data_IF_241389190424
#
_entry.id   IF_241389190424
#
_cell.length_a   1.000
_cell.length_b   1.000
_cell.length_c   1.000
_cell.angle_alpha   90.00
_cell.angle_beta   90.00
_cell.angle_gamma   90.00
#
_symmetry.space_group_name_H-M   'P 1'
#
loop_
_entity.id
_entity.type
_entity.pdbx_description
1 polymer ?
#
# COMPACT_ATOMS: atom_id res chain seq x y z
N UNK A 1 -46.13 35.80 53.82
CA UNK A 1 -46.27 36.56 52.71
C UNK A 1 -44.67 36.41 52.48
N UNK A 2 -44.45 36.01 51.15
CA UNK A 2 -43.36 36.52 50.45
C UNK A 2 -42.05 35.68 50.26
N UNK A 3 -41.58 34.79 50.08
CA UNK A 3 -41.36 33.81 48.65
C UNK A 3 -39.28 35.31 48.70
N UNK A 4 -38.40 34.02 48.61
CA UNK A 4 -37.18 34.68 48.04
C UNK A 4 -36.60 33.18 47.32
N UNK A 5 -37.02 32.57 46.73
CA UNK A 5 -35.90 31.69 45.86
C UNK A 5 -34.67 31.72 44.86
N UNK A 6 -33.28 31.21 45.34
CA UNK A 6 -32.42 31.72 44.56
C UNK A 6 -31.80 30.45 44.99
N UNK A 7 -31.88 29.69 43.97
CA UNK A 7 -30.68 28.46 43.44
C UNK A 7 -29.67 28.88 42.98
N UNK A 8 -28.54 27.97 43.65
CA UNK A 8 -26.86 28.20 43.31
C UNK A 8 -26.76 27.16 42.79
N UNK A 9 -26.35 27.44 41.33
CA UNK A 9 -25.48 26.27 40.48
C UNK A 9 -24.48 25.48 41.46
N UNK A 10 -24.00 24.74 41.43
CA UNK A 10 -22.58 23.99 41.75
C UNK A 10 -22.15 23.26 40.37
N UNK A 11 -21.71 24.45 39.82
CA UNK A 11 -20.48 23.61 38.85
C UNK A 11 -19.57 22.78 39.49
N UNK A 12 -19.87 21.38 38.60
CA UNK A 12 -19.15 20.36 38.85
C UNK A 12 -17.82 20.80 37.92
N UNK A 13 -16.05 21.06 38.33
CA UNK A 13 -15.08 20.84 38.04
C UNK A 13 -14.75 19.98 37.02
N UNK A 14 -15.00 19.31 35.80
CA UNK A 14 -14.83 18.13 35.81
C UNK A 14 -13.38 18.25 34.88
N UNK A 15 -12.09 17.72 35.63
CA UNK A 15 -10.21 17.90 35.39
C UNK A 15 -10.09 17.13 34.36
N UNK A 16 -10.20 17.48 33.08
CA UNK A 16 -10.03 16.56 32.17
C UNK A 16 -8.45 16.03 31.32
N UNK A 17 -7.56 16.00 32.14
CA UNK A 17 -6.30 15.45 31.93
C UNK A 17 -6.08 13.74 32.02
N UNK A 18 -6.37 12.76 31.26
CA UNK A 18 -5.96 12.02 31.37
C UNK A 18 -5.82 12.20 29.07
N UNK A 19 -4.46 12.24 29.19
CA UNK A 19 -3.79 11.96 27.66
C UNK A 19 -3.91 10.60 27.88
N UNK A 20 -4.38 9.65 27.60
CA UNK A 20 -3.74 8.47 27.35
C UNK A 20 -3.00 8.11 26.06
N UNK A 21 -1.35 8.05 26.40
CA UNK A 21 -0.37 8.27 25.68
C UNK A 21 -0.93 6.88 25.06
N UNK A 22 -1.22 6.47 23.97
CA UNK A 22 -1.57 5.66 23.16
C UNK A 22 -0.39 5.32 22.44
N UNK A 23 0.66 5.24 22.63
CA UNK A 23 2.01 4.68 21.92
C UNK A 23 2.10 2.99 21.46
N UNK A 24 2.27 2.41 20.65
CA UNK A 24 2.10 1.14 20.39
C UNK A 24 3.24 0.58 21.37
N UNK A 25 2.70 -0.52 22.60
CA UNK A 25 3.76 -1.51 23.14
C UNK A 25 4.19 -2.40 22.07
N UNK A 26 5.89 -2.43 22.11
CA UNK A 26 6.67 -3.44 21.29
C UNK A 26 6.15 -4.67 21.79
N UNK A 27 5.77 -5.35 20.83
CA UNK A 27 5.69 -6.75 20.62
C UNK A 27 6.93 -7.57 21.64
N UNK A 28 7.05 -8.17 22.97
CA UNK A 28 7.65 -8.60 23.97
C UNK A 28 8.77 -9.12 23.20
N UNK A 29 8.41 -10.06 22.18
CA UNK A 29 9.16 -11.30 21.29
C UNK A 29 8.74 -11.10 20.27
N UNK A 30 9.67 -10.25 19.40
CA UNK A 30 9.86 -10.55 17.80
C UNK A 30 10.33 -11.96 17.20
N UNK A 31 9.26 -12.85 16.60
CA UNK A 31 9.28 -13.79 16.41
C UNK A 31 10.41 -14.48 14.95
N UNK A 32 10.68 -13.30 14.33
CA UNK A 32 11.58 -13.14 13.17
C UNK A 32 12.78 -12.98 13.41
N UNK A 33 13.94 -13.65 12.47
CA UNK A 33 14.82 -13.16 11.90
C UNK A 33 15.50 -11.49 11.73
N UNK A 34 16.59 -10.95 12.29
CA UNK A 34 17.06 -9.80 12.29
C UNK A 34 16.45 -9.51 10.89
N UNK A 35 17.00 -7.98 10.84
CA UNK A 35 17.01 -6.98 9.46
C UNK A 35 16.60 -6.60 8.48
N UNK A 36 15.04 -6.53 9.62
CA UNK A 36 13.90 -5.85 8.79
C UNK A 36 13.83 -4.65 8.11
N UNK A 37 14.10 -4.74 6.90
CA UNK A 37 13.68 -3.14 6.25
C UNK A 37 12.07 -2.96 5.57
N UNK A 38 11.58 -1.15 5.78
CA UNK A 38 11.16 -0.63 5.38
C UNK A 38 11.48 -0.22 4.17
N UNK A 39 10.77 -0.77 3.03
CA UNK A 39 10.86 0.08 1.92
C UNK A 39 9.75 1.30 1.37
N UNK A 40 9.52 2.73 0.73
CA UNK A 40 8.77 3.62 1.04
C UNK A 40 8.69 3.92 -0.65
N UNK A 41 8.10 3.92 -1.21
CA UNK A 41 7.24 4.45 -2.36
C UNK A 41 6.19 5.91 -2.67
N UNK A 42 6.38 6.42 -3.34
CA UNK A 42 5.22 7.67 -3.75
C UNK A 42 5.07 7.41 -5.24
N UNK A 43 5.84 6.31 -5.77
CA UNK A 43 6.04 6.73 -7.79
C UNK A 43 6.90 7.33 -7.98
N UNK A 44 7.04 7.42 -9.22
CA UNK A 44 8.00 7.50 -10.33
C UNK A 44 7.69 9.27 -11.01
N UNK A 45 6.25 9.72 -10.72
CA UNK A 45 6.05 10.43 -11.64
C UNK A 45 4.90 11.47 -10.87
N UNK A 46 4.60 11.27 -9.82
CA UNK A 46 3.69 12.02 -8.89
C UNK A 46 4.48 12.16 -7.65
N UNK A 47 5.27 13.52 -7.14
CA UNK A 47 5.58 13.76 -5.71
C UNK A 47 4.27 13.50 -4.82
N UNK A 48 4.16 12.80 -3.38
CA UNK A 48 3.50 12.58 -2.03
C UNK A 48 4.04 13.10 -0.73
N UNK A 49 4.33 14.46 -1.16
CA UNK A 49 4.42 15.53 0.35
C UNK A 49 4.45 14.90 1.65
N UNK A 50 3.00 14.97 1.53
CA UNK A 50 2.15 14.30 2.81
C UNK A 50 2.77 12.58 3.66
N UNK A 51 3.39 11.47 2.57
CA UNK A 51 3.34 10.89 3.13
C UNK A 51 5.23 10.92 3.50
N UNK A 52 6.17 11.71 2.60
CA UNK A 52 7.58 12.17 3.11
C UNK A 52 7.38 12.48 4.37
N UNK A 53 6.74 13.27 4.49
CA UNK A 53 6.50 14.21 5.84
C UNK A 53 6.38 13.23 7.07
N UNK A 54 5.12 12.48 6.89
CA UNK A 54 4.90 11.60 7.89
C UNK A 54 6.06 10.37 8.12
N UNK A 55 6.86 9.97 7.05
CA UNK A 55 7.43 8.75 7.74
C UNK A 55 8.83 9.31 7.92
N UNK A 56 9.18 10.79 7.41
CA UNK A 56 10.60 11.20 8.15
C UNK A 56 10.17 11.84 9.43
N UNK A 57 9.02 11.96 10.47
CA UNK A 57 8.65 12.26 11.73
C UNK A 57 9.16 11.11 12.48
N UNK A 58 10.14 11.94 13.99
CA UNK A 58 10.89 11.45 14.63
C UNK A 58 10.10 10.58 15.47
N UNK A 59 8.22 10.55 15.23
CA UNK A 59 7.61 9.45 16.14
C UNK A 59 8.20 8.09 15.27
N UNK A 60 7.59 8.82 13.90
CA UNK A 60 7.34 7.36 12.83
C UNK A 60 8.84 6.79 13.21
N UNK A 61 10.21 6.81 13.51
CA UNK A 61 11.65 6.44 13.03
C UNK A 61 11.77 5.86 14.09
N UNK A 62 10.76 6.19 15.44
CA UNK A 62 10.73 5.71 16.76
C UNK A 62 9.89 4.21 16.68
N UNK A 63 8.77 4.62 16.41
CA UNK A 63 8.02 3.17 16.24
C UNK A 63 8.63 2.36 14.62
N UNK A 64 9.24 2.69 13.87
CA UNK A 64 9.83 1.09 13.06
C UNK A 64 11.15 1.21 13.97
N UNK A 65 11.92 1.44 14.37
CA UNK A 65 12.61 1.35 15.89
C UNK A 65 12.51 0.12 16.88
N UNK A 66 10.55 0.69 16.94
CA UNK A 66 10.11 -0.25 18.41
C UNK A 66 9.79 -1.50 17.33
N UNK A 67 9.40 -1.33 16.27
CA UNK A 67 9.22 -2.44 15.38
C UNK A 67 10.56 -3.68 15.15
N UNK A 68 11.71 -3.04 15.19
CA UNK A 68 12.86 -3.77 15.00
C UNK A 68 13.22 -3.64 13.68
N UNK A 69 12.61 -2.66 12.81
CA UNK A 69 13.43 -2.04 11.57
C UNK A 69 14.94 -1.48 11.79
N UNK A 70 15.52 -1.51 10.74
CA UNK A 70 17.19 -1.83 10.58
C UNK A 70 17.70 -0.26 9.47
N UNK A 71 16.52 -0.63 9.00
CA UNK A 71 16.16 0.36 7.38
C UNK A 71 15.21 1.14 6.79
N UNK A 72 15.24 2.33 6.37
CA UNK A 72 14.61 2.30 6.03
C UNK A 72 14.98 3.70 4.97
N UNK A 73 14.52 2.52 3.75
CA UNK A 73 14.74 3.09 2.28
C UNK A 73 13.49 3.57 1.48
N UNK A 74 14.02 5.18 0.89
CA UNK A 74 12.77 5.94 0.74
C UNK A 74 12.70 6.25 -0.93
N UNK A 75 11.95 5.67 -1.58
CA UNK A 75 11.87 6.53 -3.39
C UNK A 75 10.62 7.82 -2.92
N UNK A 76 11.47 8.87 -3.42
CA UNK A 76 10.74 10.33 -3.34
C UNK A 76 10.34 10.50 -4.69
N UNK A 77 10.70 9.94 -5.90
CA UNK A 77 10.48 11.10 -7.05
C UNK A 77 10.93 12.09 -6.94
N UNK A 78 10.36 12.96 -7.71
CA UNK A 78 10.77 14.40 -7.98
C UNK A 78 10.44 14.96 -6.35
N UNK A 79 10.59 14.23 -5.33
CA UNK A 79 10.65 15.61 -4.02
C UNK A 79 11.86 14.94 -3.52
N UNK A 80 12.51 14.28 -3.77
CA UNK A 80 14.15 13.95 -3.20
C UNK A 80 14.91 14.75 -2.15
N UNK A 81 15.37 16.18 -3.05
CA UNK A 81 15.68 17.04 -2.26
C UNK A 81 15.03 17.43 -1.47
N UNK A 82 13.73 17.58 -1.09
CA UNK A 82 13.19 18.05 -0.15
C UNK A 82 13.04 17.19 0.93
N UNK A 83 12.96 15.80 0.67
CA UNK A 83 13.13 14.85 1.65
C UNK A 83 14.74 14.66 2.27
N UNK A 84 15.64 14.83 1.63
CA UNK A 84 17.34 14.73 2.01
C UNK A 84 17.09 16.29 2.94
N UNK A 85 16.88 17.56 2.78
CA UNK A 85 16.72 18.60 3.26
C UNK A 85 15.88 18.76 4.60
N UNK A 86 14.67 17.42 4.99
CA UNK A 86 13.76 17.39 5.90
C UNK A 86 14.79 16.28 6.44
N UNK A 87 15.30 15.45 6.25
CA UNK A 87 15.98 14.47 6.98
C UNK A 87 17.37 15.03 8.06
N UNK A 88 18.03 15.90 6.76
CA UNK A 88 19.28 16.95 7.01
C UNK A 88 18.92 17.63 8.40
N UNK A 89 17.68 17.98 8.99
CA UNK A 89 17.48 18.68 9.99
C UNK A 89 17.15 17.89 11.19
N UNK A 90 16.82 16.59 10.77
CA UNK A 90 17.02 15.55 12.33
C UNK A 90 18.40 15.51 12.79
N UNK A 91 17.99 15.29 14.62
CA UNK A 91 19.17 14.88 14.98
C UNK A 91 19.56 13.23 15.04
N UNK A 92 20.44 12.92 15.50
CA UNK A 92 21.32 11.59 15.32
C UNK A 92 19.73 10.80 16.38
N UNK A 93 19.89 11.58 17.15
CA UNK A 93 18.87 10.87 18.32
C UNK A 93 16.94 10.28 17.80
N UNK A 94 17.14 11.32 16.90
CA UNK A 94 15.14 10.87 16.30
C UNK A 94 15.31 10.14 15.47
N UNK A 95 16.86 9.51 14.94
CA UNK A 95 16.99 7.96 14.26
C UNK A 95 16.73 7.25 14.75
N UNK A 96 16.60 6.74 16.24
CA UNK A 96 16.85 5.79 17.02
C UNK A 96 17.42 4.62 16.74
N UNK A 97 18.61 4.48 15.78
CA UNK A 97 19.61 4.07 15.25
C UNK A 97 19.34 3.15 13.86
N UNK A 98 18.28 3.53 13.28
CA UNK A 98 17.65 3.41 12.23
C UNK A 98 18.60 4.55 10.95
N UNK A 99 18.91 3.26 9.83
CA UNK A 99 19.30 3.74 8.70
C UNK A 99 18.45 4.26 7.73
N UNK A 100 18.48 5.35 7.54
CA UNK A 100 18.04 6.30 6.48
C UNK A 100 18.56 6.43 5.42
N UNK A 101 18.33 6.39 3.81
CA UNK A 101 18.14 6.62 2.78
C UNK A 101 17.42 6.79 1.51
N UNK A 102 17.31 7.76 0.77
CA UNK A 102 16.49 8.02 -0.19
C UNK A 102 17.13 8.45 -1.34
N UNK A 103 16.24 8.11 -2.45
CA UNK A 103 16.42 8.12 -3.81
C UNK A 103 15.10 8.86 -4.52
N UNK A 104 15.88 9.26 -5.81
CA UNK A 104 14.32 9.34 -6.77
C UNK A 104 13.71 8.54 -7.35
N UNK A 105 14.59 7.64 -7.80
CA UNK A 105 13.84 6.28 -8.88
C UNK A 105 15.09 5.63 -9.17
N UNK A 106 14.35 4.36 -9.40
CA UNK A 106 15.51 2.98 -9.62
C UNK A 106 14.69 2.26 -10.74
N UNK A 107 15.44 1.67 -11.15
CA UNK A 107 15.13 0.78 -12.45
C UNK A 107 14.86 -0.93 -11.63
N UNK A 108 15.28 -1.26 -10.43
CA UNK A 108 15.13 -2.51 -9.52
C UNK A 108 14.38 -2.26 -8.84
N UNK A 109 12.99 -1.88 -9.00
CA UNK A 109 12.31 -1.77 -7.71
C UNK A 109 12.04 -3.41 -7.17
N UNK A 110 12.29 -4.54 -7.90
CA UNK A 110 12.22 -5.85 -7.60
C UNK A 110 13.17 -5.96 -6.19
N UNK A 111 14.49 -5.86 -6.31
CA UNK A 111 15.49 -6.05 -5.67
C UNK A 111 15.01 -5.27 -4.15
N UNK A 112 14.36 -4.00 -4.58
CA UNK A 112 14.08 -3.22 -2.99
C UNK A 112 13.18 -3.57 -2.30
N UNK A 113 11.49 -3.93 -2.89
CA UNK A 113 11.07 -4.87 -2.34
C UNK A 113 11.18 -6.43 -1.93
N UNK A 114 12.04 -7.41 -2.58
CA UNK A 114 12.56 -8.54 -2.01
C UNK A 114 13.14 -8.20 -0.75
N UNK A 115 14.16 -7.19 -0.45
CA UNK A 115 14.98 -6.79 0.36
C UNK A 115 13.88 -6.64 1.72
N UNK A 116 12.44 -6.12 1.38
CA UNK A 116 11.67 -6.27 2.73
C UNK A 116 10.71 -7.39 2.81
N UNK A 117 11.37 -8.87 1.88
CA UNK A 117 10.18 -10.02 2.05
C UNK A 117 11.03 -11.03 3.07
N UNK A 118 9.87 -11.56 3.69
CA UNK A 118 10.95 -12.04 4.86
C UNK A 118 11.44 -13.66 3.88
N UNK A 119 12.48 -14.30 4.64
CA UNK A 119 12.93 -15.88 4.35
C UNK A 119 13.09 -16.63 5.23
N UNK A 120 13.15 -18.11 5.62
CA UNK A 120 13.17 -18.65 6.26
C UNK A 120 14.61 -18.78 7.17
N UNK A 121 15.44 -18.45 7.90
CA UNK A 121 16.36 -18.57 8.84
C UNK A 121 17.65 -17.64 8.11
N UNK A 122 16.84 -16.86 7.14
CA UNK A 122 17.81 -15.35 6.42
C UNK A 122 17.28 -14.22 6.80
N UNK A 123 16.03 -13.89 6.54
CA UNK A 123 15.57 -12.46 6.86
C UNK A 123 14.14 -12.25 7.62
N UNK A 124 14.16 -11.57 8.39
CA UNK A 124 12.54 -11.07 9.01
C UNK A 124 11.88 -10.05 8.07
N UNK A 125 10.51 -10.94 7.69
CA UNK A 125 9.76 -9.20 7.09
C UNK A 125 9.57 -8.49 7.30
N UNK A 126 9.99 -7.34 6.22
CA UNK A 126 9.71 -6.16 6.07
C UNK A 126 8.42 -5.66 6.18
N UNK A 127 8.35 -4.37 5.63
CA UNK A 127 7.48 -3.91 5.00
C UNK A 127 7.21 -2.94 3.70
N UNK A 128 6.78 -3.25 2.84
CA UNK A 128 6.75 -2.05 2.01
C UNK A 128 5.49 -0.84 1.86
N UNK A 129 5.78 0.02 2.05
CA UNK A 129 4.37 1.45 2.39
C UNK A 129 4.81 2.28 0.79
N UNK A 130 3.45 1.87 0.13
CA UNK A 130 3.23 2.69 -1.00
C UNK A 130 2.08 3.47 -1.05
N UNK A 131 1.93 4.62 -1.86
CA UNK A 131 0.70 4.89 -2.47
C UNK A 131 0.03 3.76 -3.46
N UNK A 132 -1.30 3.93 -3.11
CA UNK A 132 -2.11 3.45 -4.12
C UNK A 132 -1.99 3.06 -5.64
N UNK A 133 -0.33 3.31 -6.44
CA UNK A 133 0.21 2.85 -7.43
C UNK A 133 -0.53 1.40 -7.65
N UNK A 134 -1.03 0.84 -8.52
CA UNK A 134 -1.59 -0.59 -9.26
C UNK A 134 -0.49 -1.08 -9.25
N UNK A 135 0.29 -0.72 -10.32
CA UNK A 135 1.81 -1.48 -10.20
C UNK A 135 2.59 -1.85 -8.78
N UNK A 136 3.16 -0.75 -7.77
CA UNK A 136 3.69 -1.11 -7.33
C UNK A 136 2.81 -2.66 -6.05
N UNK A 137 1.39 -2.36 -6.15
CA UNK A 137 0.52 -3.17 -5.37
C UNK A 137 0.77 -4.68 -5.81
N UNK A 138 0.56 -4.90 -7.07
CA UNK A 138 0.73 -6.16 -7.95
C UNK A 138 2.27 -6.11 -7.72
N UNK A 139 3.32 -5.81 -7.50
CA UNK A 139 4.89 -6.36 -7.66
C UNK A 139 4.93 -6.98 -6.21
N UNK A 140 4.25 -6.20 -4.68
CA UNK A 140 4.40 -6.99 -3.50
C UNK A 140 3.64 -8.35 -3.73
N UNK A 141 2.50 -7.90 -3.73
CA UNK A 141 1.33 -9.20 -3.88
C UNK A 141 1.90 -10.39 -4.45
N UNK A 142 2.91 -10.20 -5.74
CA UNK A 142 3.96 -11.23 -6.37
C UNK A 142 5.32 -11.62 -5.69
N UNK A 143 5.81 -10.63 -5.09
CA UNK A 143 6.91 -11.24 -4.27
C UNK A 143 6.69 -11.41 -2.98
N UNK A 144 4.82 -11.34 -2.19
CA UNK A 144 4.85 -11.81 -1.20
C UNK A 144 5.26 -11.46 0.46
N UNK A 145 5.47 -9.65 -0.21
CA UNK A 145 6.09 -8.91 0.71
C UNK A 145 5.04 -8.09 1.20
N UNK A 146 4.74 -7.74 2.42
CA UNK A 146 3.91 -6.82 3.56
C UNK A 146 3.87 -5.63 2.89
N UNK A 147 2.45 -5.59 2.69
CA UNK A 147 2.25 -4.19 2.21
C UNK A 147 1.04 -3.72 3.04
N UNK A 148 1.68 -1.70 2.93
CA UNK A 148 0.83 -0.93 3.72
C UNK A 148 0.32 0.09 2.64
N UNK A 149 -0.77 0.36 2.15
CA UNK A 149 -1.35 1.24 0.96
C UNK A 149 -1.91 2.51 1.37
N UNK A 150 -1.25 3.43 1.51
CA UNK A 150 -1.49 4.61 1.65
C UNK A 150 -2.81 5.30 0.85
N UNK A 151 -3.47 5.26 0.44
CA UNK A 151 -4.38 6.75 -0.71
C UNK A 151 -3.95 7.79 -0.76
N UNK A 152 -3.39 8.32 -1.86
CA UNK A 152 -3.20 10.29 -2.08
C UNK A 152 -4.37 10.72 -2.23
N UNK A 153 -4.62 11.93 -1.06
CA UNK A 153 -6.39 12.20 -1.50
C UNK A 153 -5.45 13.53 -2.13
N UNK A 154 -4.61 13.91 -2.44
CA UNK A 154 -4.35 15.03 -3.70
C UNK A 154 -4.36 14.71 -4.71
N UNK A 155 -4.96 13.58 -5.56
CA UNK A 155 -4.43 13.05 -6.70
C UNK A 155 -6.57 12.91 -7.14
N UNK A 156 -6.71 13.29 -7.91
CA UNK A 156 -8.28 13.97 -8.51
C UNK A 156 -8.89 12.06 -8.38
N UNK A 157 -8.38 10.92 -8.37
CA UNK A 157 -8.81 9.58 -8.45
C UNK A 157 -9.05 9.24 -7.30
N UNK A 158 -10.70 9.58 -6.58
CA UNK A 158 -10.90 8.65 -5.47
C UNK A 158 -10.64 7.19 -5.15
N UNK A 159 -10.87 6.65 -6.41
CA UNK A 159 -10.70 5.16 -6.35
C UNK A 159 -9.40 4.96 -5.66
N UNK A 160 -8.77 5.36 -5.27
CA UNK A 160 -7.21 4.84 -4.65
C UNK A 160 -7.22 4.57 -3.40
N UNK A 161 -8.23 5.13 -2.47
CA UNK A 161 -8.75 4.84 -1.12
C UNK A 161 -9.64 3.70 -1.01
N UNK A 162 -10.80 3.38 -2.14
CA UNK A 162 -11.48 1.92 -2.75
C UNK A 162 -10.54 0.70 -2.49
N UNK A 163 -9.73 0.93 -3.55
CA UNK A 163 -8.80 -0.28 -3.66
C UNK A 163 -7.95 -0.44 -2.44
N UNK A 164 -7.50 0.66 -1.55
CA UNK A 164 -6.83 0.16 -0.32
C UNK A 164 -7.45 -0.56 0.73
N UNK A 165 -8.53 -0.53 0.84
CA UNK A 165 -9.54 -0.90 1.26
C UNK A 165 -10.13 -2.17 1.00
N UNK A 166 -10.24 -2.37 -0.35
CA UNK A 166 -10.09 -3.65 -1.06
C UNK A 166 -8.82 -4.63 -0.74
N UNK A 167 -8.13 -4.02 -0.93
CA UNK A 167 -6.81 -5.06 -0.66
C UNK A 167 -6.41 -5.20 1.31
N UNK A 168 -7.21 -4.31 2.01
CA UNK A 168 -7.10 -4.68 3.52
C UNK A 168 -8.55 -5.93 3.36
N UNK A 169 -9.43 -5.45 2.73
CA UNK A 169 -10.53 -6.37 3.35
C UNK A 169 -9.89 -7.81 2.86
N UNK A 170 -9.38 -8.12 1.71
CA UNK A 170 -9.33 -9.35 0.99
C UNK A 170 -7.97 -9.57 2.01
N UNK A 171 -7.42 -9.88 2.80
CA UNK A 171 -5.82 -9.54 3.67
C UNK A 171 -4.69 -9.68 2.96
N UNK A 172 -4.70 -9.32 1.72
CA UNK A 172 -3.21 -8.86 0.68
C UNK A 172 -2.34 -7.40 1.48
N UNK A 173 -2.86 -6.62 2.31
CA UNK A 173 -2.24 -6.30 2.56
C UNK A 173 -3.11 -5.07 3.51
N UNK A 174 -2.12 -3.89 3.68
CA UNK A 174 -3.58 -3.12 5.16
C UNK A 174 -3.85 -1.94 4.19
N UNK A 175 -4.31 -1.29 4.83
CA UNK A 175 -4.85 0.78 4.67
C UNK A 175 -4.40 1.21 5.77
N UNK A 176 -3.49 1.97 4.81
CA UNK A 176 -2.37 2.93 5.67
C UNK A 176 -3.13 4.31 5.99
N UNK A 177 -3.41 4.70 6.85
CA UNK A 177 -3.57 6.57 7.02
C UNK A 177 -2.71 7.60 7.22
N UNK A 178 -2.08 8.38 7.08
CA UNK A 178 -1.53 9.08 7.35
C UNK A 178 -1.43 9.72 8.50
N UNK A 179 -2.23 10.05 8.88
CA UNK A 179 -2.91 10.74 10.78
C UNK A 179 -1.89 9.43 11.31
N UNK A 180 -2.36 8.18 10.92
CA UNK A 180 -2.26 6.73 12.21
C UNK A 180 -1.38 6.20 11.45
N UNK A 181 -0.44 6.04 10.54
CA UNK A 181 0.39 5.33 10.12
C UNK A 181 1.52 4.16 11.00
N UNK A 182 1.13 4.88 12.21
CA UNK A 182 1.76 3.81 13.52
C UNK A 182 0.47 2.58 13.43
N UNK A 183 -0.25 2.85 13.40
CA UNK A 183 -1.67 1.72 13.43
C UNK A 183 -1.62 0.43 12.57
N UNK A 184 -0.79 0.95 11.10
CA UNK A 184 -0.77 0.56 9.79
C UNK A 184 0.48 -0.36 10.20
N UNK A 185 1.44 -0.12 10.80
CA UNK A 185 2.75 -0.61 11.27
C UNK A 185 2.15 -2.24 11.85
N UNK A 186 1.20 -1.87 13.31
CA UNK A 186 0.92 -3.06 13.53
C UNK A 186 -0.03 -4.17 13.01
N UNK A 187 -1.06 -3.37 12.32
CA UNK A 187 -1.34 -4.24 11.76
C UNK A 187 -1.32 -4.95 10.40
N UNK A 188 -0.02 -4.62 9.88
CA UNK A 188 1.35 -5.14 9.25
C UNK A 188 1.59 -6.08 9.59
N UNK A 189 2.50 -5.97 11.13
CA UNK A 189 3.04 -6.83 11.44
C UNK A 189 1.93 -8.24 12.23
N UNK A 190 0.97 -7.86 12.20
CA UNK A 190 -0.66 -8.86 12.39
C UNK A 190 -0.87 -9.61 11.31
N UNK A 191 -1.07 -9.09 10.44
CA UNK A 191 -0.63 -9.85 8.71
C UNK A 191 0.42 -10.64 8.31
N UNK A 192 1.46 -10.18 8.95
CA UNK A 192 2.45 -10.88 8.66
C UNK A 192 2.67 -12.09 9.64
N UNK A 193 2.37 -12.39 10.77
CA UNK A 193 2.24 -13.51 11.76
C UNK A 193 1.12 -14.47 10.94
N UNK A 194 0.32 -13.67 10.84
CA UNK A 194 -1.36 -14.91 10.33
C UNK A 194 -0.60 -14.94 8.74
N UNK A 195 -0.12 -14.73 7.99
CA UNK A 195 0.00 -15.38 7.04
C UNK A 195 1.35 -15.79 6.74
N UNK A 196 1.94 -16.23 7.85
CA UNK A 196 3.18 -16.38 8.18
C UNK A 196 4.53 -15.83 7.17
N UNK A 197 4.38 -15.02 6.89
CA UNK A 197 5.31 -14.26 5.70
C UNK A 197 6.81 -14.30 6.89
N UNK A 198 7.13 -14.91 7.26
CA UNK A 198 8.67 -14.81 8.14
C UNK A 198 8.97 -16.06 7.74
N UNK A 199 8.43 -17.21 7.40
CA UNK A 199 8.88 -18.74 7.35
C UNK A 199 8.90 -19.04 5.65
N UNK A 200 8.57 -18.17 4.87
CA UNK A 200 8.69 -18.39 3.14
C UNK A 200 10.12 -19.18 2.90
N UNK A 201 9.87 -19.71 1.96
CA UNK A 201 11.04 -20.55 0.95
C UNK A 201 12.11 -19.32 0.51
N UNK A 202 12.96 -19.37 -0.10
CA UNK A 202 13.86 -18.47 -0.99
C UNK A 202 13.11 -18.05 -2.09
N UNK A 203 12.82 -16.62 -2.28
CA UNK A 203 12.19 -16.08 -3.45
C UNK A 203 12.58 -17.10 -4.92
N UNK A 204 11.36 -17.44 -6.05
CA UNK A 204 12.30 -17.76 -6.93
C UNK A 204 11.26 -16.93 -8.07
N UNK A 205 11.43 -16.82 -8.97
CA UNK A 205 10.93 -16.09 -10.09
C UNK A 205 9.63 -17.03 -10.66
N UNK A 206 8.31 -17.30 -11.00
CA UNK A 206 7.33 -17.78 -11.06
C UNK A 206 7.45 -18.06 -12.47
N UNK A 207 7.98 -19.36 -13.10
CA UNK A 207 8.03 -19.54 -14.53
C UNK A 207 6.82 -18.71 -15.69
N UNK A 208 7.47 -18.54 -16.65
CA UNK A 208 6.80 -18.09 -17.54
C UNK A 208 6.56 -18.83 -18.56
N UNK A 209 5.34 -18.99 -19.44
CA UNK A 209 4.19 -17.95 -18.98
C UNK A 209 3.88 -18.17 -17.60
N UNK A 210 2.88 -17.54 -16.84
CA UNK A 210 2.45 -18.17 -15.84
C UNK A 210 1.23 -18.66 -16.01
N UNK A 211 1.26 -20.10 -15.30
CA UNK A 211 -0.02 -20.91 -15.36
C UNK A 211 -1.63 -20.60 -15.07
N UNK A 212 -2.24 -21.01 -16.02
CA UNK A 212 -3.37 -20.57 -16.75
C UNK A 212 -4.31 -20.67 -15.30
N UNK A 213 -3.97 -21.64 -14.54
CA UNK A 213 -4.99 -21.63 -12.59
C UNK A 213 -4.61 -20.14 -12.11
N UNK A 214 -3.51 -19.68 -12.54
CA UNK A 214 -3.37 -18.60 -11.72
C UNK A 214 -3.45 -16.71 -12.58
N UNK A 215 -3.86 -17.22 -14.03
CA UNK A 215 -3.45 -16.04 -14.80
C UNK A 215 -4.67 -14.94 -14.75
N UNK A 216 -6.00 -15.04 -14.22
CA UNK A 216 -7.45 -14.88 -14.74
C UNK A 216 -7.50 -14.17 -12.97
N UNK A 217 -6.92 -14.31 -11.61
CA UNK A 217 -7.79 -13.78 -10.33
C UNK A 217 -7.38 -12.51 -10.30
N UNK A 218 -6.12 -12.12 -9.92
CA UNK A 218 -5.88 -10.86 -9.86
C UNK A 218 -6.15 -9.62 -10.57
N UNK A 219 -5.18 -10.34 -11.68
CA UNK A 219 -5.40 -8.98 -13.05
C UNK A 219 -7.40 -8.66 -13.03
N UNK A 220 -7.84 -9.44 -13.22
CA UNK A 220 -9.20 -9.20 -13.43
C UNK A 220 -10.00 -8.42 -12.32
N UNK A 221 -9.88 -8.81 -10.94
CA UNK A 221 -10.23 -8.17 -9.98
C UNK A 221 -9.77 -6.49 -9.84
N UNK A 222 -8.94 -6.22 -10.15
CA UNK A 222 -7.98 -4.97 -10.01
C UNK A 222 -8.75 -4.36 -11.31
N UNK A 223 -8.41 -5.03 -12.39
CA UNK A 223 -9.29 -4.15 -13.40
C UNK A 223 -11.08 -3.89 -13.34
N UNK A 224 -11.80 -4.76 -12.71
CA UNK A 224 -12.70 -4.68 -12.46
C UNK A 224 -13.02 -4.20 -11.39
N UNK A 225 -12.26 -3.51 -10.12
CA UNK A 225 -12.24 -2.93 -9.20
C UNK A 225 -11.90 -1.56 -9.39
N UNK A 226 -10.35 -1.53 -10.13
CA UNK A 226 -9.94 0.02 -10.50
C UNK A 226 -10.32 0.75 -11.55
N UNK A 227 -10.90 0.08 -12.63
CA UNK A 227 -11.58 0.65 -13.99
C UNK A 227 -12.93 0.14 -14.48
N UNK A 228 -13.77 0.11 -13.29
CA UNK A 228 -15.18 -0.57 -13.91
C UNK A 228 -15.43 -0.14 -14.83
N UNK A 229 -15.83 1.33 -15.24
CA UNK A 229 -15.82 2.53 -16.36
C UNK A 229 -15.47 2.15 -17.63
N UNK A 230 -14.12 1.74 -17.48
CA UNK A 230 -13.18 1.78 -18.62
C UNK A 230 -13.74 -0.08 -19.12
N UNK A 231 -13.65 -0.94 -18.31
CA UNK A 231 -14.15 -2.27 -18.50
C UNK A 231 -15.89 -2.28 -19.32
N UNK A 232 -16.78 -1.20 -18.49
CA UNK A 232 -18.00 -0.98 -19.05
C UNK A 232 -17.84 -0.33 -20.85
N UNK A 233 -17.18 0.63 -21.16
CA UNK A 233 -16.73 1.32 -22.38
C UNK A 233 -16.03 0.23 -23.10
N UNK A 234 -15.43 -0.68 -22.70
CA UNK A 234 -14.94 -1.60 -23.73
C UNK A 234 -15.86 -3.01 -23.85
N UNK A 235 -17.05 -3.25 -23.05
CA UNK A 235 -17.48 -3.92 -23.55
C UNK A 235 -18.74 -3.68 -24.66
N UNK A 236 -19.05 -2.10 -24.06
CA UNK A 236 -19.84 -1.92 -25.13
C UNK A 236 -19.18 -1.11 -26.41
N UNK A 237 -18.19 -0.91 -26.59
CA UNK A 237 -17.46 -1.27 -27.93
C UNK A 237 -17.07 -2.22 -28.89
N UNK A 238 -17.27 -3.37 -27.96
CA UNK A 238 -16.91 -5.13 -28.49
C UNK A 238 -18.28 -5.29 -28.71
N UNK A 239 -19.77 -4.89 -28.14
CA UNK A 239 -20.83 -5.01 -28.48
C UNK A 239 -21.56 -4.02 -29.83
N UNK A 240 -20.90 -3.00 -29.68
CA UNK A 240 -21.23 -1.92 -30.97
C UNK A 240 -20.40 -2.48 -32.38
N UNK A 241 -19.16 -2.83 -31.75
CA UNK A 241 -18.16 -3.61 -32.81
C UNK A 241 -18.97 -4.64 -33.70
N UNK A 242 -19.32 -5.67 -32.71
CA UNK A 242 -20.47 -6.83 -33.43
C UNK A 242 -21.52 -6.94 -33.86
N UNK A 243 -22.45 -5.34 -33.30
CA UNK A 243 -23.46 -4.98 -34.53
C UNK A 243 -23.36 -4.32 -35.63
N UNK A 244 -21.74 -3.81 -35.64
CA UNK A 244 -21.41 -3.24 -37.17
C UNK A 244 -20.88 -4.38 -38.14
N UNK A 245 -20.52 -5.54 -38.10
CA UNK A 245 -20.81 -6.77 -38.51
C UNK A 245 -21.95 -7.67 -39.21
N UNK A 246 -22.33 -7.06 -39.81
CA UNK A 246 -23.67 -7.42 -40.95
C UNK A 246 -23.51 -8.70 -41.42
N UNK A 247 -24.81 -9.71 -40.92
CA UNK A 247 -24.61 -11.15 -41.71
C UNK A 247 -24.43 -10.54 -43.16
N UNK A 248 -23.48 -11.24 -43.58
CA UNK A 248 -23.56 -11.76 -45.32
C UNK A 248 -24.93 -11.90 -45.88
N UNK A 249 -25.29 -11.01 -47.13
CA UNK A 249 -25.74 -10.97 -47.83
C UNK A 249 -26.06 -12.30 -48.26
N UNK A 250 -27.18 -13.41 -48.41
CA UNK A 250 -26.98 -15.10 -48.88
C UNK A 250 -26.89 -14.82 -50.81
N UNK A 251 -27.12 -13.87 -51.33
CA UNK A 251 -27.15 -13.34 -52.97
C UNK A 251 -25.78 -13.77 -53.24
N UNK A 252 -24.34 -14.34 -53.07
CA UNK A 252 -23.39 -14.08 -53.55
C UNK A 252 -22.40 -15.69 -53.93
N UNK A 253 -23.48 -16.72 -53.42
CA UNK A 253 -23.27 -17.93 -53.69
C UNK A 253 -23.60 -18.52 -55.11
N UNK A 254 -24.32 -18.35 -55.67
CA UNK A 254 -24.74 -18.68 -56.49
C UNK A 254 -24.06 -18.81 -58.16
N UNK A 255 -22.87 -17.73 -58.12
CA UNK A 255 -22.08 -17.45 -59.40
C UNK A 255 -20.77 -17.88 -59.09
N UNK A 256 -20.52 -19.25 -58.49
CA UNK A 256 -19.41 -19.80 -58.52
C UNK A 256 -19.12 -21.32 -59.21
N UNK A 257 -20.62 -21.86 -59.39
CA UNK A 257 -21.13 -23.03 -60.14
C UNK A 257 -20.88 -22.80 -61.77
N UNK A 258 -20.46 -21.99 -62.31
CA UNK A 258 -20.71 -21.89 -64.22
C UNK A 258 -19.21 -21.54 -64.43
N UNK A 259 -18.21 -21.98 -64.45
CA UNK A 259 -17.10 -21.83 -65.62
C UNK A 259 -16.56 -23.37 -65.18
N UNK A 260 -17.41 -24.63 -65.76
CA UNK A 260 -16.97 -25.62 -66.82
C UNK A 260 -16.56 -25.20 -67.96
#
# INVERSE_FOLDING_TARGET
MSQSINTMDSFQTVDSSQTVDSSPTPPVDFPFPGNRKCFVTVGATAGFRPLLERVADSSFLATLAIFKFIELEVQCGPDLEWFEAKIARLRPQDFHGLKVTAFAFTNDMKSHMLSCRGEKDVSGPGCVIAHAGTGTIMEAMRYEVPLIVVPNPTLMDNHQAELADEIARNGWGVHGDLDRLDDALMSSFELIVEGQLYDLPPYLDPPFPVPESKRIVLFDWMVLTCYPDEVQKQIQRLIRARETVDPADPKEDEARLRFD
#
